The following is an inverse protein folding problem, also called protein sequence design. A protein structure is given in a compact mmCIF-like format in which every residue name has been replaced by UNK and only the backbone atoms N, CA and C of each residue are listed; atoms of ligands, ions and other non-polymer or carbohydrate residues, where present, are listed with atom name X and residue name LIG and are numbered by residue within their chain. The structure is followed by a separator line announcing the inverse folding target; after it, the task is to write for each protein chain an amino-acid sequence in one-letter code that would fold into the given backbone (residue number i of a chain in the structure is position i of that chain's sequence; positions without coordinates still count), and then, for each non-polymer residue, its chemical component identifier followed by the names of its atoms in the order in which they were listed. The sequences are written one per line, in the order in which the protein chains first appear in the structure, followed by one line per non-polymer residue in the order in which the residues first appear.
data_IF_348769643455
#
_entry.id   IF_348769643455
#
_cell.length_a   1.000
_cell.length_b   1.000
_cell.length_c   1.000
_cell.angle_alpha   90.00
_cell.angle_beta   90.00
_cell.angle_gamma   90.00
#
_symmetry.space_group_name_H-M   'P 1'
#
loop_
_entity.id
_entity.type
_entity.pdbx_description
1 polymer ?
#
# COMPACT_ATOMS: atom_id res chain seq x y z
N UNK A 1 13.24 -14.78 -16.50
CA UNK A 1 12.28 -13.64 -16.69
C UNK A 1 12.28 -12.65 -15.99
N UNK A 2 13.31 -11.85 -15.75
CA UNK A 2 13.14 -10.48 -15.08
C UNK A 2 11.29 -9.45 -15.82
N UNK A 3 10.41 -9.61 -15.07
CA UNK A 3 9.62 -8.13 -15.66
C UNK A 3 9.60 -7.35 -15.44
N UNK A 4 10.22 -6.74 -16.39
CA UNK A 4 10.40 -5.06 -16.07
C UNK A 4 9.44 -4.08 -16.27
N UNK A 5 8.68 -3.23 -15.24
CA UNK A 5 7.86 -2.33 -15.42
C UNK A 5 8.48 -1.13 -15.98
N UNK A 6 8.25 -1.45 -17.29
CA UNK A 6 8.25 0.04 -18.04
C UNK A 6 7.14 1.25 -17.58
N UNK A 7 7.88 1.98 -16.82
CA UNK A 7 7.01 2.96 -16.58
C UNK A 7 7.09 3.69 -17.81
N UNK A 8 6.17 3.76 -19.03
CA UNK A 8 5.60 4.63 -20.10
C UNK A 8 5.54 6.35 -19.65
N UNK A 9 6.72 6.68 -20.17
CA UNK A 9 6.47 8.60 -20.14
C UNK A 9 5.35 9.06 -19.48
N UNK A 10 4.87 8.71 -18.42
CA UNK A 10 4.07 9.65 -17.76
C UNK A 10 3.83 10.80 -17.74
N UNK A 11 3.88 11.99 -18.15
CA UNK A 11 4.32 13.77 -18.36
C UNK A 11 2.93 14.37 -17.28
N UNK A 12 2.52 13.54 -16.53
CA UNK A 12 1.82 13.78 -15.09
C UNK A 12 1.91 13.25 -14.26
N UNK A 13 2.52 14.05 -13.01
CA UNK A 13 2.80 13.91 -11.68
C UNK A 13 1.59 13.25 -10.94
N UNK A 14 0.47 13.54 -11.71
CA UNK A 14 -1.17 12.79 -10.82
C UNK A 14 -1.33 11.80 -11.23
N UNK A 15 -0.77 11.27 -12.86
CA UNK A 15 -1.27 9.37 -13.48
C UNK A 15 -0.41 9.21 -12.35
N UNK A 16 0.89 9.27 -12.17
CA UNK A 16 1.96 8.51 -11.63
C UNK A 16 1.45 8.26 -10.09
N UNK A 17 0.89 9.51 -9.58
CA UNK A 17 0.57 9.08 -7.76
C UNK A 17 -0.52 8.81 -7.98
N UNK A 18 -1.54 8.90 -9.23
CA UNK A 18 -2.74 7.38 -9.20
C UNK A 18 -2.80 5.73 -9.05
N UNK A 19 -1.21 5.87 -9.97
CA UNK A 19 -0.58 4.69 -10.37
C UNK A 19 -0.33 4.33 -8.44
N UNK A 20 0.60 4.87 -7.96
CA UNK A 20 0.84 4.83 -6.61
C UNK A 20 -0.24 4.26 -5.51
N UNK A 21 -1.36 5.38 -5.49
CA UNK A 21 -2.15 5.03 -4.89
C UNK A 21 -2.99 3.59 -4.75
N UNK A 22 -3.34 2.89 -6.40
CA UNK A 22 -4.00 1.91 -6.14
C UNK A 22 -2.59 1.03 -6.66
N UNK A 23 -1.21 0.68 -6.03
CA UNK A 23 -0.33 -0.08 -5.58
C UNK A 23 -0.64 -0.36 -4.17
N UNK A 24 -0.26 1.08 -3.31
CA UNK A 24 -0.60 0.80 -1.84
C UNK A 24 -1.70 0.54 -1.75
N UNK A 25 -2.95 0.38 -2.16
CA UNK A 25 -4.25 -0.09 -1.52
C UNK A 25 -4.50 -1.63 -2.10
N UNK A 26 -3.69 -1.73 -2.86
CA UNK A 26 -3.73 -3.68 -3.66
C UNK A 26 -2.56 -4.33 -2.18
N UNK A 27 -1.30 -3.49 -2.05
CA UNK A 27 -0.38 -4.02 -1.17
C UNK A 27 -0.71 -4.36 0.56
N UNK A 28 -2.02 -2.99 1.00
CA UNK A 28 -2.56 -2.85 2.30
C UNK A 28 -3.39 -3.77 2.20
N UNK A 29 -4.27 -4.06 1.33
CA UNK A 29 -4.94 -5.36 1.65
C UNK A 29 -4.52 -6.39 1.49
N UNK A 30 -3.32 -6.85 0.63
CA UNK A 30 -2.62 -8.55 1.09
C UNK A 30 -1.94 -8.49 2.04
N UNK A 31 -1.74 -6.59 3.27
CA UNK A 31 -1.04 -7.28 4.09
C UNK A 31 -2.03 -7.34 5.22
N UNK A 32 -3.15 -6.67 5.16
CA UNK A 32 -4.18 -6.66 5.74
C UNK A 32 -4.72 -8.43 6.49
N UNK A 33 -5.10 -9.17 4.53
CA UNK A 33 -5.36 -10.90 4.59
C UNK A 33 -3.98 -11.29 5.83
N UNK A 34 -2.93 -10.97 5.05
CA UNK A 34 -1.78 -12.25 5.69
C UNK A 34 -1.73 -11.49 7.49
N UNK A 35 -2.02 -10.24 7.86
CA UNK A 35 -1.82 -10.35 9.31
C UNK A 35 -2.98 -11.12 9.78
N UNK A 36 -4.24 -11.13 9.58
CA UNK A 36 -5.41 -12.02 9.77
C UNK A 36 -4.70 -14.08 10.03
N UNK A 37 -4.16 -13.62 8.67
CA UNK A 37 -4.07 -15.43 9.15
C UNK A 37 -2.94 -15.48 10.05
N UNK A 38 -1.89 -15.15 10.13
CA UNK A 38 -0.95 -14.63 11.20
C UNK A 38 -1.21 -14.86 12.39
N UNK A 39 -2.44 -14.50 12.82
CA UNK A 39 -3.20 -14.26 14.13
C UNK A 39 -3.86 -15.57 14.55
N UNK A 40 -4.80 -15.53 13.10
CA UNK A 40 -5.54 -16.91 13.49
C UNK A 40 -4.75 -18.11 13.40
N UNK A 41 -2.96 -18.28 13.16
CA UNK A 41 -2.27 -19.68 13.26
C UNK A 41 -1.92 -19.82 14.83
N UNK A 42 -2.26 -18.53 15.44
CA UNK A 42 -1.28 -18.34 16.52
C UNK A 42 0.26 -17.74 16.50
N UNK A 43 0.24 -17.43 15.37
CA UNK A 43 2.04 -16.91 15.34
C UNK A 43 2.54 -16.40 16.74
N UNK A 44 3.76 -16.39 16.66
CA UNK A 44 4.29 -15.26 17.26
C UNK A 44 3.39 -13.90 17.62
N UNK A 45 3.42 -13.41 18.67
CA UNK A 45 2.72 -12.56 19.54
C UNK A 45 3.28 -11.04 18.42
N UNK A 46 4.95 -11.01 18.78
CA UNK A 46 5.58 -9.75 18.46
C UNK A 46 5.99 -10.00 16.82
N UNK A 47 5.31 -11.05 15.96
CA UNK A 47 5.91 -11.25 14.45
C UNK A 47 4.23 -10.59 14.01
N UNK A 48 3.14 -10.08 14.63
CA UNK A 48 1.74 -9.76 14.34
C UNK A 48 2.07 -8.49 14.65
N UNK A 49 2.23 -7.91 15.75
CA UNK A 49 2.54 -6.78 16.24
C UNK A 49 3.04 -5.85 15.44
N UNK A 50 4.05 -6.47 14.85
CA UNK A 50 5.10 -5.80 13.62
C UNK A 50 4.63 -5.89 12.84
N UNK A 51 3.97 -7.41 12.23
CA UNK A 51 3.43 -6.97 10.83
C UNK A 51 1.73 -6.31 11.26
N UNK A 52 1.43 -6.15 11.90
CA UNK A 52 0.23 -4.46 12.20
C UNK A 52 0.64 -3.59 12.79
N UNK A 53 1.68 -3.03 13.09
CA UNK A 53 2.86 -2.19 12.63
C UNK A 53 2.72 -1.75 11.14
N UNK A 54 3.38 -2.35 10.56
CA UNK A 54 3.39 -2.48 9.23
C UNK A 54 2.79 -2.07 8.22
N UNK A 55 1.41 -2.84 8.58
CA UNK A 55 0.20 -2.24 8.12
C UNK A 55 -0.29 -0.85 8.34
N UNK A 56 -0.32 -0.66 9.68
CA UNK A 56 -0.70 0.99 9.69
C UNK A 56 -0.03 1.82 9.45
N UNK A 57 0.66 1.68 9.03
CA UNK A 57 2.68 3.00 8.41
C UNK A 57 1.83 2.64 6.73
N UNK A 58 1.30 1.66 6.37
CA UNK A 58 1.11 1.54 4.89
C UNK A 58 -0.61 2.24 4.35
N UNK A 59 -1.31 2.31 5.55
CA UNK A 59 -2.13 2.85 5.79
C UNK A 59 -2.27 4.71 5.56
N UNK A 60 -1.31 4.60 6.66
CA UNK A 60 -0.66 6.34 6.92
C UNK A 60 -0.39 7.08 5.12
N UNK A 61 0.37 5.88 4.67
CA UNK A 61 1.31 6.11 3.76
C UNK A 61 0.00 6.28 2.59
N UNK A 62 -0.95 5.33 2.26
CA UNK A 62 -1.68 5.51 1.43
C UNK A 62 -3.10 6.54 1.75
N UNK A 63 -3.47 7.43 2.93
CA UNK A 63 -3.94 8.30 2.92
C UNK A 63 -3.27 9.43 2.85
N UNK A 64 -2.09 10.10 2.84
CA UNK A 64 -1.23 10.86 2.73
C UNK A 64 -1.09 10.83 1.22
N UNK A 65 -1.31 10.14 0.01
CA UNK A 65 -0.76 9.67 -1.66
C UNK A 65 -2.41 10.22 -1.62
N UNK A 66 -3.50 9.82 -1.19
CA UNK A 66 -4.79 10.13 -1.38
C UNK A 66 -5.25 11.46 -1.34
N UNK A 67 -4.89 12.32 0.11
CA UNK A 67 -5.38 13.55 0.51
C UNK A 67 -4.29 14.15 -0.68
N UNK A 68 -3.12 13.96 -1.35
CA UNK A 68 -2.76 14.91 -2.67
C UNK A 68 -3.67 14.81 -3.88
N UNK A 69 -4.20 13.28 -3.84
CA UNK A 69 -5.35 13.26 -4.83
C UNK A 69 -5.95 14.00 -4.91
N UNK A 70 -6.81 14.13 -3.98
CA UNK A 70 -7.89 14.96 -3.38
C UNK A 70 -7.69 16.16 -3.91
N UNK A 71 -7.18 16.68 -2.90
CA UNK A 71 -6.80 17.97 -3.09
C UNK A 71 -6.36 18.74 -4.57
N UNK A 72 -6.41 18.06 -5.60
CA UNK A 72 -6.02 17.97 -6.81
C UNK A 72 -7.29 18.31 -7.32
N UNK A 73 -8.47 18.27 -7.40
CA UNK A 73 -9.25 18.59 -7.78
C UNK A 73 -9.93 19.71 -7.87
N UNK A 74 -10.25 20.59 -8.92
CA UNK A 74 -10.70 21.97 -8.93
C UNK A 74 -12.17 21.86 -8.26
#
# INVERSE_FOLDING_TARGET
MKKIIEFASVSDKEARLEEISGYLEQLKTSLAELVEDYESENEEEEKVTVLTEALDALEDAYDAVEEVLLDGTP
#
